data_IF_789056442810
#
_entry.id   IF_789056442810
#
_cell.length_a   1.000
_cell.length_b   1.000
_cell.length_c   1.000
_cell.angle_alpha   90.00
_cell.angle_beta   90.00
_cell.angle_gamma   90.00
#
_symmetry.space_group_name_H-M   'P 1'
#
loop_
_entity.id
_entity.type
_entity.pdbx_description
1 polymer ?
#
# COMPACT_ATOMS: atom_id res chain seq x y z
N UNK A 1 18.19 68.74 -6.72
CA UNK A 1 19.51 67.86 -7.55
C UNK A 1 19.19 65.97 -7.09
N UNK A 2 18.87 65.61 -8.33
CA UNK A 2 18.64 64.03 -8.51
C UNK A 2 19.58 63.17 -8.88
N UNK A 3 20.50 62.52 -8.31
CA UNK A 3 21.39 61.49 -8.64
C UNK A 3 21.42 60.04 -9.55
N UNK A 4 22.05 60.34 -11.03
CA UNK A 4 21.78 59.28 -11.83
C UNK A 4 22.44 57.98 -11.63
N UNK A 5 21.28 57.29 -11.92
CA UNK A 5 21.23 55.78 -11.45
C UNK A 5 21.82 55.18 -12.98
N UNK A 6 22.86 54.86 -13.15
CA UNK A 6 23.76 54.16 -14.58
C UNK A 6 22.87 53.00 -14.92
N UNK A 7 22.74 53.00 -15.99
CA UNK A 7 22.21 51.72 -16.41
C UNK A 7 23.76 50.42 -16.92
N UNK A 8 23.18 49.66 -16.48
CA UNK A 8 23.91 48.49 -17.03
C UNK A 8 23.23 47.60 -17.98
N UNK A 9 24.43 47.94 -18.95
CA UNK A 9 24.51 47.35 -20.63
C UNK A 9 23.69 45.95 -19.92
N UNK A 10 23.02 45.35 -20.80
CA UNK A 10 23.12 43.85 -20.92
C UNK A 10 23.76 43.71 -21.94
N UNK A 11 24.70 42.78 -22.08
CA UNK A 11 25.97 42.44 -23.57
C UNK A 11 25.12 41.42 -24.07
N UNK A 12 23.88 41.05 -24.97
CA UNK A 12 23.81 39.75 -25.67
C UNK A 12 24.52 39.21 -26.05
N UNK A 13 25.11 37.97 -26.12
CA UNK A 13 26.03 37.13 -26.86
C UNK A 13 24.97 36.20 -27.73
N UNK A 14 25.47 36.81 -29.18
CA UNK A 14 25.08 36.31 -30.00
C UNK A 14 25.43 34.94 -30.71
N UNK A 15 25.11 33.82 -30.55
CA UNK A 15 25.67 32.34 -30.50
C UNK A 15 25.11 32.20 -32.06
N UNK A 16 26.39 31.35 -32.64
CA UNK A 16 26.27 31.15 -34.15
C UNK A 16 25.40 30.56 -34.52
N UNK A 17 24.78 30.50 -35.74
CA UNK A 17 23.40 29.52 -36.22
C UNK A 17 23.88 28.21 -36.38
N UNK A 18 25.21 27.84 -36.52
CA UNK A 18 25.74 26.40 -36.90
C UNK A 18 25.79 25.50 -35.65
N UNK A 19 25.48 25.47 -34.45
CA UNK A 19 25.17 24.38 -33.38
C UNK A 19 23.79 23.96 -33.34
N UNK A 20 22.93 24.64 -33.66
CA UNK A 20 21.79 24.10 -33.67
C UNK A 20 21.46 22.90 -34.33
N UNK A 21 22.08 22.99 -35.72
CA UNK A 21 21.63 21.53 -36.91
C UNK A 21 22.55 20.22 -36.29
N UNK A 22 23.09 20.76 -35.59
CA UNK A 22 24.01 19.33 -35.26
C UNK A 22 23.30 18.84 -34.30
N UNK A 23 22.99 19.40 -32.94
CA UNK A 23 21.84 19.16 -32.02
C UNK A 23 20.60 18.30 -32.37
N UNK A 24 20.43 18.54 -33.60
CA UNK A 24 18.89 17.95 -34.07
C UNK A 24 19.14 16.75 -34.41
N UNK A 25 20.04 16.42 -35.33
CA UNK A 25 20.73 15.52 -35.73
C UNK A 25 21.44 14.20 -34.72
N UNK A 26 21.94 14.76 -33.48
CA UNK A 26 22.09 13.84 -32.61
C UNK A 26 20.59 13.34 -31.31
N UNK A 27 19.78 14.36 -31.26
CA UNK A 27 18.78 14.10 -30.58
C UNK A 27 17.81 12.96 -31.32
N UNK A 28 17.78 12.82 -32.53
CA UNK A 28 16.88 11.98 -33.51
C UNK A 28 17.67 10.15 -33.37
N UNK A 29 19.07 10.45 -33.28
CA UNK A 29 19.70 9.12 -33.10
C UNK A 29 19.72 8.40 -31.62
N UNK A 30 19.67 9.19 -30.78
CA UNK A 30 19.66 9.14 -29.15
C UNK A 30 18.25 8.66 -28.92
N UNK A 31 17.05 9.26 -29.11
CA UNK A 31 15.92 9.03 -29.49
C UNK A 31 15.37 7.70 -30.05
N UNK A 32 15.73 7.40 -31.29
CA UNK A 32 15.72 5.81 -31.78
C UNK A 32 16.80 4.74 -31.10
N UNK A 33 18.12 5.19 -30.41
CA UNK A 33 18.07 4.11 -29.70
C UNK A 33 17.82 4.33 -28.05
N UNK A 34 17.19 5.10 -27.68
CA UNK A 34 16.27 4.76 -25.96
C UNK A 34 15.10 4.47 -26.29
N UNK A 35 14.24 4.24 -27.66
CA UNK A 35 13.03 3.78 -28.09
C UNK A 35 13.69 1.78 -28.33
N UNK A 36 14.96 1.36 -28.32
CA UNK A 36 15.10 -0.01 -29.14
C UNK A 36 15.56 -0.35 -27.30
N UNK A 37 16.29 0.33 -26.60
CA UNK A 37 16.44 -0.07 -24.90
C UNK A 37 14.99 -0.53 -24.30
N UNK A 38 13.74 -1.03 -24.86
CA UNK A 38 12.40 -0.83 -24.19
C UNK A 38 12.82 -2.32 -24.09
N UNK A 39 12.93 -2.68 -22.72
CA UNK A 39 13.46 -4.40 -22.38
C UNK A 39 11.32 -5.01 -22.59
N UNK A 40 12.00 -5.58 -23.85
CA UNK A 40 11.04 -6.62 -24.15
C UNK A 40 10.02 -7.11 -22.66
N UNK A 41 9.53 -6.59 -22.17
CA UNK A 41 8.48 -7.75 -20.74
C UNK A 41 7.90 -8.70 -21.78
N UNK A 42 8.71 -9.67 -21.35
CA UNK A 42 8.15 -10.98 -21.74
C UNK A 42 6.75 -11.33 -21.24
N UNK A 43 5.74 -10.95 -22.56
CA UNK A 43 4.91 -11.40 -21.49
C UNK A 43 4.29 -12.82 -20.26
N UNK A 44 4.91 -12.39 -19.56
CA UNK A 44 4.80 -13.93 -18.97
C UNK A 44 3.42 -14.76 -19.01
N UNK A 45 3.20 -16.07 -19.10
CA UNK A 45 2.05 -16.67 -19.56
C UNK A 45 0.93 -16.46 -18.30
N UNK A 46 -0.37 -16.86 -18.45
CA UNK A 46 -1.05 -17.14 -17.61
C UNK A 46 -0.45 -18.13 -16.47
N UNK A 47 -0.47 -18.93 -16.70
CA UNK A 47 0.09 -20.40 -16.22
C UNK A 47 1.86 -19.79 -15.22
N UNK A 48 2.64 -19.50 -15.91
CA UNK A 48 3.66 -18.43 -15.13
C UNK A 48 3.26 -17.50 -13.82
N UNK A 49 2.78 -16.81 -13.98
CA UNK A 49 2.15 -15.93 -13.27
C UNK A 49 1.11 -16.48 -11.89
N UNK A 50 0.06 -17.82 -12.01
CA UNK A 50 -0.54 -18.69 -11.49
C UNK A 50 -0.80 -19.81 -11.70
N UNK A 51 -0.14 -20.76 -11.59
CA UNK A 51 0.20 -22.41 -11.59
C UNK A 51 -0.88 -23.08 -11.09
N UNK A 52 -1.40 -22.12 -9.93
CA UNK A 52 -2.39 -22.88 -9.11
C UNK A 52 -3.68 -22.46 -9.42
N UNK A 53 -3.99 -21.81 -10.49
CA UNK A 53 -5.24 -20.82 -11.07
C UNK A 53 -6.52 -21.79 -10.51
N UNK A 54 -7.04 -22.98 -10.51
CA UNK A 54 -7.61 -23.64 -10.59
C UNK A 54 -8.20 -24.33 -9.11
N UNK A 55 -7.47 -24.14 -8.31
CA UNK A 55 -7.69 -23.63 -6.82
C UNK A 55 -7.68 -22.40 -6.00
N UNK A 56 -7.29 -21.24 -6.83
CA UNK A 56 -7.12 -19.89 -6.53
C UNK A 56 -8.09 -19.30 -6.92
N UNK A 57 -8.99 -19.97 -7.86
CA UNK A 57 -10.31 -19.45 -8.43
C UNK A 57 -11.41 -20.22 -7.43
N UNK A 58 -11.72 -21.29 -7.22
CA UNK A 58 -12.19 -22.31 -6.42
C UNK A 58 -12.46 -21.61 -5.03
N UNK A 59 -11.26 -20.96 -4.59
CA UNK A 59 -10.96 -20.37 -2.95
C UNK A 59 -11.50 -18.93 -2.76
N UNK A 60 -11.33 -18.30 -4.11
CA UNK A 60 -11.72 -17.37 -4.30
C UNK A 60 -13.37 -17.07 -4.25
N UNK A 61 -14.17 -17.81 -5.09
CA UNK A 61 -15.51 -17.89 -5.37
C UNK A 61 -16.00 -18.63 -3.66
N UNK A 62 -15.71 -19.32 -3.07
CA UNK A 62 -15.75 -19.55 -1.62
C UNK A 62 -15.74 -18.42 -0.57
N UNK A 63 -14.39 -17.51 -0.86
CA UNK A 63 -14.54 -16.14 0.04
C UNK A 63 -15.55 -15.24 -0.38
N UNK A 64 -15.96 -15.42 -1.85
CA UNK A 64 -16.93 -14.98 -2.46
C UNK A 64 -18.29 -14.66 -1.83
N UNK A 65 -18.74 -16.18 -2.19
CA UNK A 65 -19.83 -16.96 -1.14
C UNK A 65 -20.07 -16.75 0.10
N UNK A 66 -18.50 -16.84 1.05
CA UNK A 66 -18.59 -16.49 2.96
C UNK A 66 -19.25 -15.14 2.43
N UNK A 67 -18.39 -14.35 1.69
CA UNK A 67 -18.89 -12.56 1.96
C UNK A 67 -20.19 -12.15 1.86
N UNK A 68 -20.82 -12.55 0.68
CA UNK A 68 -22.23 -12.19 0.04
C UNK A 68 -22.82 -12.91 1.51
N UNK A 69 -22.84 -13.81 2.12
CA UNK A 69 -24.04 -14.69 2.76
C UNK A 69 -23.82 -14.44 4.57
N UNK A 70 -22.36 -13.64 5.16
CA UNK A 70 -22.11 -13.76 6.17
C UNK A 70 -21.37 -12.32 6.33
N UNK A 71 -20.24 -12.04 5.83
CA UNK A 71 -19.58 -10.94 6.07
C UNK A 71 -20.02 -9.83 5.66
N UNK A 72 -20.54 -9.61 4.71
CA UNK A 72 -21.27 -8.78 3.99
C UNK A 72 -23.30 -8.23 4.65
N UNK A 73 -23.75 -8.63 5.12
CA UNK A 73 -24.40 -8.59 5.73
C UNK A 73 -24.23 -7.78 7.17
N UNK A 74 -22.80 -8.20 8.19
CA UNK A 74 -22.63 -7.83 9.65
C UNK A 74 -21.83 -6.61 9.03
N UNK A 75 -21.36 -6.16 7.80
CA UNK A 75 -20.64 -5.65 7.47
C UNK A 75 -21.50 -4.01 7.33
N UNK A 76 -22.71 -4.64 6.58
CA UNK A 76 -23.88 -3.01 6.68
C UNK A 76 -24.59 -2.74 8.19
N UNK A 77 -24.56 -3.93 8.53
CA UNK A 77 -25.50 -3.47 10.05
C UNK A 77 -24.66 -2.79 10.62
N UNK A 78 -23.08 -3.38 10.83
CA UNK A 78 -21.93 -2.16 11.14
C UNK A 78 -21.88 -0.54 10.96
N UNK A 79 -22.11 -0.56 9.18
CA UNK A 79 -21.53 0.83 8.51
C UNK A 79 -23.10 1.33 9.22
N UNK A 80 -24.50 1.07 9.18
CA UNK A 80 -25.01 1.42 9.43
C UNK A 80 -25.39 1.37 11.15
N UNK A 81 -24.94 1.44 12.16
CA UNK A 81 -25.05 1.87 13.67
C UNK A 81 -23.57 2.29 13.78
N UNK A 82 -22.24 2.09 13.58
CA UNK A 82 -21.11 3.08 13.68
C UNK A 82 -21.07 4.60 12.59
N UNK A 83 -21.35 5.67 13.85
CA UNK A 83 -21.01 6.25 13.33
C UNK A 83 -19.61 6.96 12.53
N UNK A 84 -19.17 7.82 11.89
CA UNK A 84 -18.10 7.84 11.00
C UNK A 84 -16.96 8.08 11.47
N UNK A 85 -16.79 9.21 13.11
CA UNK A 85 -15.82 9.22 13.83
C UNK A 85 -15.36 7.49 14.71
N UNK A 86 -16.73 6.77 14.53
CA UNK A 86 -16.52 5.64 15.60
C UNK A 86 -15.80 4.80 14.31
N UNK A 87 -15.60 4.58 13.55
CA UNK A 87 -15.03 3.84 12.39
C UNK A 87 -13.83 4.34 12.16
N UNK A 88 -13.46 5.59 12.05
CA UNK A 88 -11.96 6.17 11.77
C UNK A 88 -11.15 5.60 13.13
N UNK A 89 -11.67 5.77 14.61
CA UNK A 89 -10.79 5.52 15.39
C UNK A 89 -11.24 3.98 15.49
N UNK A 90 -12.08 2.88 15.54
CA UNK A 90 -11.08 1.56 15.00
C UNK A 90 -10.27 1.52 13.99
N UNK A 91 -10.28 1.99 12.82
CA UNK A 91 -9.87 1.95 11.75
C UNK A 91 -7.81 2.19 12.68
N UNK A 92 -8.08 3.74 13.10
CA UNK A 92 -6.86 3.85 13.97
C UNK A 92 -6.06 2.94 14.70
N UNK A 93 -7.51 2.50 15.44
CA UNK A 93 -6.58 1.61 16.46
C UNK A 93 -5.94 0.22 15.96
N UNK A 94 -6.63 -0.48 14.80
CA UNK A 94 -5.72 -1.53 14.29
C UNK A 94 -4.68 -0.74 13.71
N UNK A 95 -4.94 0.35 12.74
CA UNK A 95 -2.97 0.52 11.89
C UNK A 95 -2.21 0.91 13.06
N UNK A 96 -2.68 1.36 14.31
CA UNK A 96 -1.21 1.07 15.56
C UNK A 96 -0.41 -0.03 15.18
N UNK A 97 -1.33 -1.04 15.42
CA UNK A 97 -0.74 -2.72 15.75
C UNK A 97 0.21 -2.85 14.32
N UNK A 98 -0.36 -2.16 13.11
CA UNK A 98 0.75 -2.25 11.80
C UNK A 98 1.54 -1.59 11.88
N UNK A 99 1.62 -0.64 12.33
CA UNK A 99 2.75 0.40 12.60
C UNK A 99 3.59 -0.19 13.46
N UNK A 100 3.41 -1.04 14.43
CA UNK A 100 4.27 -1.61 15.68
C UNK A 100 4.97 -2.56 14.40
N UNK A 101 3.79 -3.51 14.09
CA UNK A 101 4.78 -4.49 12.98
C UNK A 101 5.48 -4.16 11.95
N UNK A 102 5.54 -2.95 11.42
CA UNK A 102 6.14 -1.96 10.36
C UNK A 102 7.36 -1.25 11.03
N UNK A 103 7.24 -1.08 11.90
CA UNK A 103 8.85 -0.67 13.54
C UNK A 103 9.60 -1.82 13.31
N UNK A 104 9.01 -3.07 13.29
CA UNK A 104 9.94 -3.95 13.43
C UNK A 104 10.75 -4.24 12.33
N UNK A 105 9.56 -4.73 10.72
CA UNK A 105 10.09 -5.05 9.93
C UNK A 105 11.26 -3.95 9.10
N UNK A 106 10.59 -2.42 9.33
CA UNK A 106 11.69 -1.67 8.72
C UNK A 106 13.04 -1.77 9.63
N UNK A 107 13.23 -1.88 10.82
CA UNK A 107 14.23 -2.66 11.83
C UNK A 107 15.10 -3.97 11.00
N UNK A 108 14.68 -4.82 10.91
CA UNK A 108 14.68 -5.82 10.53
C UNK A 108 15.65 -5.72 8.80
N UNK A 109 14.84 -4.73 7.84
CA UNK A 109 15.12 -4.17 6.60
C UNK A 109 16.33 -3.12 6.59
N UNK A 110 16.46 -2.99 7.74
CA UNK A 110 18.00 -1.64 7.91
C UNK A 110 17.22 -0.30 8.15
N UNK A 111 16.05 -0.27 7.56
CA UNK A 111 15.91 1.19 7.40
C UNK A 111 15.55 1.79 8.29
N UNK A 112 16.37 2.70 9.38
CA UNK A 112 16.44 2.83 11.08
C UNK A 112 15.46 4.34 11.15
N UNK A 113 15.66 5.05 9.95
CA UNK A 113 14.23 6.44 9.56
C UNK A 113 13.07 5.72 9.54
N UNK A 114 12.37 4.99 9.05
CA UNK A 114 10.96 4.31 9.05
C UNK A 114 10.55 3.17 9.94
N UNK A 115 11.87 2.73 10.84
CA UNK A 115 12.03 2.44 11.76
C UNK A 115 11.19 3.25 12.73
N UNK A 116 12.28 4.28 13.35
CA UNK A 116 12.07 5.31 14.22
C UNK A 116 10.56 6.17 14.14
N UNK A 117 10.22 6.46 12.80
CA UNK A 117 8.92 6.86 12.59
C UNK A 117 7.79 6.17 12.63
N UNK A 118 7.80 5.22 12.80
CA UNK A 118 6.92 4.14 12.88
C UNK A 118 6.70 3.95 14.27
N UNK A 119 7.43 3.66 15.01
CA UNK A 119 7.67 3.63 16.23
C UNK A 119 7.24 5.05 17.35
N UNK A 120 7.54 5.96 16.83
CA UNK A 120 7.33 7.26 17.61
C UNK A 120 6.10 7.37 16.67
N UNK A 121 5.21 6.96 15.93
CA UNK A 121 3.70 6.72 15.79
C UNK A 121 2.69 5.69 16.90
N UNK A 122 3.26 4.58 16.90
CA UNK A 122 2.90 3.78 17.89
C UNK A 122 3.04 4.40 19.45
N UNK A 123 4.11 5.03 20.07
CA UNK A 123 4.19 5.87 21.73
C UNK A 123 2.97 6.37 21.44
N UNK A 124 3.31 7.97 20.15
CA UNK A 124 2.24 9.02 20.11
C UNK A 124 1.07 8.75 19.97
N UNK A 125 0.73 7.63 19.23
CA UNK A 125 -1.23 6.93 19.57
C UNK A 125 -1.17 6.27 20.70
N UNK A 126 -0.60 5.30 20.48
CA UNK A 126 -1.22 4.61 22.12
C UNK A 126 -0.93 5.49 23.08
N UNK A 127 -0.18 6.72 23.60
CA UNK A 127 -0.13 7.30 24.95
C UNK A 127 -1.38 8.64 24.54
N UNK A 128 -0.98 9.74 23.43
CA UNK A 128 -1.83 10.99 23.11
C UNK A 128 -2.80 10.28 22.68
N UNK A 129 -2.87 9.65 21.77
CA UNK A 129 -3.92 8.78 21.18
C UNK A 129 -5.33 8.07 21.69
N UNK A 130 -4.70 7.69 23.07
CA UNK A 130 -5.68 6.99 23.90
C UNK A 130 -5.77 5.49 22.91
N UNK A 131 -4.78 4.69 23.13
CA UNK A 131 -4.71 3.75 22.90
C UNK A 131 -4.42 3.81 20.99
N UNK A 132 -4.70 4.32 20.49
CA UNK A 132 -4.90 4.70 18.98
C UNK A 132 -5.77 4.39 18.16
N UNK A 133 -6.69 5.32 18.94
CA UNK A 133 -8.34 5.72 18.42
C UNK A 133 -8.24 7.25 17.83
N UNK A 134 -6.99 7.72 18.35
CA UNK A 134 -6.51 9.03 17.35
C UNK A 134 -5.09 9.33 16.90
N UNK A 135 -5.33 9.26 15.93
CA UNK A 135 -3.93 9.20 14.62
C UNK A 135 -3.11 11.09 15.22
N UNK A 136 -2.59 10.92 16.20
CA UNK A 136 -2.29 12.16 16.60
C UNK A 136 -0.49 12.21 15.83
N UNK A 137 -0.28 11.33 15.65
CA UNK A 137 1.36 11.05 14.89
C UNK A 137 0.91 11.91 13.13
N UNK A 138 -0.16 11.18 12.80
CA UNK A 138 -0.56 11.96 11.31
C UNK A 138 -0.73 13.05 11.82
N UNK A 139 -1.81 14.20 12.79
CA UNK A 139 -1.76 15.39 13.18
C UNK A 139 -0.68 16.30 12.92
N UNK A 140 0.25 15.52 13.51
CA UNK A 140 2.25 15.82 13.85
C UNK A 140 2.92 16.14 12.38
N UNK A 141 1.96 15.76 11.34
CA UNK A 141 2.95 15.19 10.07
C UNK A 141 4.29 14.37 10.26
N UNK A 142 4.02 13.10 10.77
CA UNK A 142 4.75 11.86 11.02
C UNK A 142 4.32 11.16 9.71
N UNK A 143 5.43 10.46 8.95
CA UNK A 143 5.07 9.86 7.85
C UNK A 143 4.69 7.77 8.80
N UNK A 144 3.74 7.92 7.91
CA UNK A 144 3.51 6.29 8.22
C UNK A 144 4.25 5.66 7.11
N UNK A 145 5.20 4.22 7.36
CA UNK A 145 5.63 3.61 6.20
C UNK A 145 5.18 2.33 6.84
N UNK A 146 4.58 1.55 5.72
CA UNK A 146 3.54 0.81 5.57
C UNK A 146 5.04 -0.78 5.40
N UNK A 147 4.56 -1.85 6.38
CA UNK A 147 5.56 -2.80 5.32
C UNK A 147 5.36 -4.04 6.60
N UNK A 148 6.20 -5.36 5.57
CA UNK A 148 5.12 -6.75 6.65
C UNK A 148 6.60 -7.44 6.75
N UNK A 149 6.27 -8.55 7.19
CA UNK A 149 7.64 -9.51 6.93
C UNK A 149 7.98 -10.19 5.95
N UNK A 150 6.59 -10.64 4.74
CA UNK A 150 6.93 -11.02 3.12
C UNK A 150 7.85 -10.16 2.38
N UNK A 151 7.66 -8.51 2.94
CA UNK A 151 8.50 -7.56 2.67
C UNK A 151 9.94 -7.60 3.00
N UNK A 152 10.36 -7.68 4.29
CA UNK A 152 11.93 -8.18 4.45
C UNK A 152 12.21 -9.47 4.18
N UNK A 153 11.25 -10.15 4.49
CA UNK A 153 11.87 -11.65 3.61
C UNK A 153 11.66 -11.57 2.19
N UNK A 154 11.24 -10.66 1.00
CA UNK A 154 12.05 -10.07 -0.23
C UNK A 154 13.47 -9.14 -0.43
N UNK A 155 13.47 -8.69 1.01
CA UNK A 155 14.66 -7.77 1.24
C UNK A 155 16.04 -8.79 1.18
N UNK A 156 15.53 -10.09 2.04
CA UNK A 156 16.53 -10.84 2.17
C UNK A 156 16.95 -12.08 0.90
N UNK A 157 16.26 -11.70 -0.33
CA UNK A 157 16.05 -12.38 -1.38
C UNK A 157 15.17 -13.43 -1.62
N UNK A 158 14.52 -13.77 -0.66
CA UNK A 158 13.32 -15.00 -0.96
C UNK A 158 12.58 -14.62 -1.91
N UNK A 159 12.35 -15.40 -2.80
CA UNK A 159 11.79 -15.29 -4.03
C UNK A 159 10.40 -15.59 -3.55
N UNK A 160 9.08 -14.14 -4.38
CA UNK A 160 7.99 -14.05 -4.30
C UNK A 160 6.99 -15.31 -3.56
N UNK A 161 7.12 -16.73 -4.79
CA UNK A 161 6.70 -17.96 -4.69
C UNK A 161 5.38 -17.56 -5.26
N UNK A 162 4.34 -19.09 -5.73
CA UNK A 162 3.68 -18.81 -6.58
C UNK A 162 1.96 -17.93 -5.47
N UNK A 163 1.17 -17.49 -6.60
CA UNK A 163 0.05 -16.79 -6.15
C UNK A 163 -0.96 -17.64 -5.35
N UNK A 164 -1.47 -17.29 -4.55
CA UNK A 164 -2.48 -18.03 -3.34
C UNK A 164 -3.39 -17.05 -2.90
N UNK A 165 -4.34 -17.96 -2.82
CA UNK A 165 -5.78 -17.05 -2.43
C UNK A 165 -5.94 -17.74 -0.91
N UNK A 166 -6.16 -17.26 0.14
CA UNK A 166 -6.19 -17.55 1.40
C UNK A 166 -8.02 -17.40 1.75
N UNK A 167 -8.00 -18.90 2.32
CA UNK A 167 -9.51 -19.00 3.06
C UNK A 167 -10.09 -17.13 3.64
N UNK A 168 -10.75 -16.55 3.48
CA UNK A 168 -11.23 -15.12 4.18
C UNK A 168 -10.42 -14.24 3.62
N UNK A 169 -8.89 -14.60 4.35
CA UNK A 169 -8.16 -13.01 4.05
C UNK A 169 -7.54 -12.71 2.47
N UNK A 170 -7.81 -13.55 1.79
CA UNK A 170 -7.99 -13.16 -0.03
C UNK A 170 -6.68 -13.59 -0.26
N UNK A 171 -6.30 -12.57 -1.70
CA UNK A 171 -5.01 -13.08 -2.17
C UNK A 171 -3.76 -12.70 -1.76
N UNK A 172 -2.76 -12.61 -1.88
CA UNK A 172 -1.43 -13.28 -1.40
C UNK A 172 -0.83 -14.37 -2.47
N UNK A 173 0.97 -14.20 -1.85
CA UNK A 173 1.72 -15.15 -2.41
C UNK A 173 2.21 -16.08 -0.89
N UNK A 174 2.76 -17.26 -1.60
CA UNK A 174 3.80 -18.23 -0.79
C UNK A 174 4.41 -17.52 0.21
N UNK A 175 5.42 -16.62 0.27
CA UNK A 175 6.15 -15.91 0.48
C UNK A 175 5.43 -14.46 1.76
N UNK A 176 4.57 -14.03 1.08
CA UNK A 176 3.53 -13.12 1.83
C UNK A 176 2.89 -13.93 3.27
N UNK A 177 2.28 -15.18 2.94
CA UNK A 177 1.62 -15.82 3.67
C UNK A 177 2.43 -16.16 4.72
N UNK A 178 3.34 -16.43 4.64
CA UNK A 178 4.29 -17.04 5.79
C UNK A 178 4.80 -15.57 6.30
N UNK A 179 5.02 -14.90 5.71
CA UNK A 179 4.98 -13.57 6.37
C UNK A 179 4.05 -13.11 7.11
N UNK A 180 2.77 -12.76 6.52
CA UNK A 180 1.60 -12.79 7.30
C UNK A 180 1.83 -13.31 8.81
N UNK A 181 1.94 -14.56 8.75
CA UNK A 181 1.76 -15.75 9.79
C UNK A 181 2.97 -15.48 11.07
N UNK A 182 4.20 -15.14 10.26
CA UNK A 182 5.00 -14.55 11.24
C UNK A 182 5.04 -13.18 12.26
N UNK A 183 3.94 -12.09 11.05
CA UNK A 183 3.61 -10.86 11.96
C UNK A 183 2.42 -10.99 12.63
N UNK A 184 1.60 -11.94 12.43
CA UNK A 184 0.26 -12.16 13.65
C UNK A 184 0.72 -12.58 14.60
N UNK A 185 1.93 -13.78 14.43
CA UNK A 185 2.86 -14.03 15.88
C UNK A 185 3.00 -13.04 16.68
N UNK A 186 4.08 -12.64 16.39
CA UNK A 186 4.59 -11.33 17.12
C UNK A 186 3.81 -10.21 17.58
N UNK A 187 2.92 -9.62 16.35
CA UNK A 187 2.04 -8.81 17.04
C UNK A 187 1.41 -8.65 18.52
N UNK A 188 1.55 -7.19 19.30
CA UNK A 188 1.01 -7.48 20.36
C UNK A 188 -0.16 -7.93 20.81
N UNK A 189 -0.80 -7.89 19.92
CA UNK A 189 -2.55 -8.19 20.18
C UNK A 189 -2.39 -10.30 20.21
N UNK A 190 -1.54 -10.69 19.45
CA UNK A 190 -1.64 -12.10 19.88
C UNK A 190 -0.89 -12.23 21.29
N UNK A 191 -0.08 -11.40 21.65
CA UNK A 191 1.50 -11.53 22.59
C UNK A 191 0.38 -11.60 24.37
N UNK A 192 -0.66 -9.98 24.01
CA UNK A 192 -1.40 -9.41 25.11
C UNK A 192 -2.54 -10.31 25.60
N UNK A 193 -3.14 -10.86 24.54
CA UNK A 193 -4.54 -11.40 24.54
C UNK A 193 -4.85 -12.98 24.30
N UNK A 194 -5.61 -13.13 25.43
CA UNK A 194 -6.29 -14.73 25.00
C UNK A 194 -6.71 -14.93 23.81
N UNK A 195 -6.52 -16.11 23.52
CA UNK A 195 -7.26 -17.10 22.12
C UNK A 195 -8.37 -16.11 21.60
N UNK A 196 -9.50 -16.35 22.86
CA UNK A 196 -10.85 -15.84 22.40
C UNK A 196 -10.86 -14.38 22.24
N UNK A 197 -10.32 -13.35 22.75
CA UNK A 197 -9.93 -12.61 22.58
C UNK A 197 -9.22 -11.67 21.26
N UNK A 198 -8.10 -12.70 21.15
CA UNK A 198 -7.31 -12.63 19.55
C UNK A 198 -8.22 -12.32 18.44
N UNK A 199 -8.95 -14.15 18.47
CA UNK A 199 -9.79 -13.90 17.37
C UNK A 199 -10.75 -13.72 17.26
N UNK A 200 -11.41 -13.02 18.17
CA UNK A 200 -12.62 -12.07 18.39
C UNK A 200 -12.26 -10.05 17.48
N UNK A 201 -10.87 -10.05 18.00
CA UNK A 201 -10.43 -8.99 17.45
C UNK A 201 -9.98 -8.79 16.25
N UNK A 202 -9.42 -9.68 15.63
CA UNK A 202 -9.22 -10.77 14.29
C UNK A 202 -10.41 -10.41 13.76
N UNK A 203 -11.54 -11.48 13.90
CA UNK A 203 -12.90 -11.40 13.00
C UNK A 203 -13.24 -9.82 13.08
N UNK A 204 -13.24 -8.78 13.84
CA UNK A 204 -13.93 -7.71 14.34
C UNK A 204 -13.17 -6.46 13.01
N UNK A 205 -11.46 -6.57 12.82
CA UNK A 205 -10.86 -6.12 12.26
C UNK A 205 -11.06 -6.30 10.52
N UNK A 206 -11.34 -7.42 10.25
CA UNK A 206 -11.86 -8.47 9.21
C UNK A 206 -13.48 -7.26 8.52
N UNK A 207 -14.26 -7.45 9.55
CA UNK A 207 -15.52 -6.83 9.84
C UNK A 207 -15.58 -5.07 9.38
N UNK A 208 -14.42 -4.71 10.37
CA UNK A 208 -14.12 -2.62 9.44
C UNK A 208 -13.62 -2.76 8.68
N UNK A 209 -12.57 -4.00 8.19
CA UNK A 209 -11.31 -3.65 6.59
C UNK A 209 -13.10 -3.61 5.74
N UNK A 210 -14.24 -4.59 5.60
CA UNK A 210 -15.55 -4.98 4.62
C UNK A 210 -16.19 -3.78 4.79
N UNK A 211 -16.44 -3.28 6.21
CA UNK A 211 -17.30 -2.12 5.57
C UNK A 211 -16.68 -1.14 5.16
N UNK A 212 -14.74 -0.59 5.06
CA UNK A 212 -14.65 0.18 4.64
C UNK A 212 -14.82 0.32 3.01
N UNK A 213 -15.32 -1.46 2.36
CA UNK A 213 -14.85 -0.92 1.31
C UNK A 213 -16.29 -1.66 0.64
N UNK A 214 -17.41 -1.21 0.91
CA UNK A 214 -18.71 -1.64 0.73
C UNK A 214 -19.40 -0.56 -0.45
N UNK A 215 -18.63 0.74 -0.20
CA UNK A 215 -18.86 1.56 -1.71
C UNK A 215 -17.83 1.23 -2.76
N UNK A 216 -17.12 0.52 -2.75
CA UNK A 216 -16.29 0.55 -3.77
C UNK A 216 -16.13 -0.75 -4.73
N UNK A 217 -16.99 -1.47 -4.21
CA UNK A 217 -17.78 -2.63 -5.31
C UNK A 217 -18.76 -2.42 -6.65
N UNK A 218 -18.84 -1.40 -6.62
CA UNK A 218 -19.77 -0.80 -7.81
C UNK A 218 -18.98 -0.76 -8.51
N UNK A 219 -18.06 -0.27 -8.77
CA UNK A 219 -16.89 0.22 -10.01
C UNK A 219 -16.33 -1.01 -10.89
N UNK A 220 -16.76 -1.98 -9.92
CA UNK A 220 -15.77 -3.28 -10.68
C UNK A 220 -16.37 -4.10 -12.10
N UNK A 221 -15.78 -4.03 -13.05
CA UNK A 221 -16.29 -4.47 -14.12
C UNK A 221 -15.22 -5.46 -14.54
N UNK A 222 -15.84 -7.22 -15.01
CA UNK A 222 -14.54 -8.05 -16.05
C UNK A 222 -14.97 -9.32 -15.07
N UNK A 223 -13.62 -9.83 -14.67
CA UNK A 223 -13.15 -10.73 -14.46
C UNK A 223 -12.57 -10.48 -13.08
N UNK A 224 -13.49 -10.50 -11.84
CA UNK A 224 -13.56 -9.77 -10.55
C UNK A 224 -11.84 -10.56 -10.14
N UNK A 225 -11.96 -11.95 -10.53
CA UNK A 225 -10.67 -13.17 -9.97
C UNK A 225 -9.41 -12.20 -10.17
N UNK A 226 -9.35 -12.47 -12.06
CA UNK A 226 -7.83 -11.52 -12.49
C UNK A 226 -7.74 -10.26 -12.23
N UNK A 227 -9.15 -9.42 -11.29
CA UNK A 227 -8.66 -8.06 -11.25
C UNK A 227 -7.93 -8.04 -9.98
N UNK A 228 -8.42 -8.70 -8.87
CA UNK A 228 -8.05 -9.04 -7.56
C UNK A 228 -6.19 -9.73 -7.60
N UNK A 229 -6.19 -10.76 -8.07
CA UNK A 229 -5.02 -11.00 -7.93
C UNK A 229 -4.11 -10.18 -9.25
N UNK A 230 -4.40 -9.27 -9.80
CA UNK A 230 -3.38 -8.61 -10.62
C UNK A 230 -3.11 -7.18 -9.75
N UNK A 231 -4.43 -6.38 -9.29
CA UNK A 231 -3.99 -5.74 -8.16
C UNK A 231 -3.19 -5.62 -6.98
N UNK A 232 -3.46 -7.15 -6.60
CA UNK A 232 -2.57 -7.65 -5.47
C UNK A 232 -1.29 -7.68 -5.76
N UNK A 233 -1.05 -8.38 -7.05
CA UNK A 233 0.51 -8.60 -7.23
C UNK A 233 1.25 -7.56 -7.68
N UNK A 234 0.63 -6.46 -8.20
CA UNK A 234 1.06 -5.01 -8.44
C UNK A 234 1.18 -3.94 -7.23
N UNK A 235 0.35 -3.95 -6.00
CA UNK A 235 0.65 -3.55 -5.06
C UNK A 235 2.12 -3.88 -4.43
N UNK A 236 1.76 -5.46 -4.39
CA UNK A 236 3.47 -5.85 -4.00
C UNK A 236 4.48 -5.56 -4.48
N UNK A 237 4.23 -5.31 -6.43
CA UNK A 237 5.62 -4.80 -6.41
C UNK A 237 5.74 -3.28 -6.22
N UNK A 238 4.44 -2.45 -6.30
CA UNK A 238 4.98 -1.18 -5.94
C UNK A 238 5.89 -1.13 -4.20
N UNK A 239 5.44 -1.98 -3.29
CA UNK A 239 5.58 -1.43 -1.96
C UNK A 239 7.61 -2.44 -1.90
N UNK A 240 7.80 -3.66 -2.99
CA UNK A 240 9.09 -3.95 -3.15
C UNK A 240 9.85 -2.95 -3.66
N UNK A 241 9.42 -1.98 -4.54
CA UNK A 241 10.24 -1.35 -5.21
C UNK A 241 10.64 0.23 -4.19
N UNK A 242 10.10 -0.18 -3.40
CA UNK A 242 10.05 1.09 -2.51
C UNK A 242 9.30 2.33 -2.78
N UNK A 243 7.71 2.08 -3.40
CA UNK A 243 7.01 3.31 -3.37
C UNK A 243 6.35 2.96 -2.30
N UNK A 244 5.86 4.44 -2.37
CA UNK A 244 4.72 4.80 -1.31
C UNK A 244 3.49 3.78 -1.13
N UNK A 245 3.15 3.01 -1.20
CA UNK A 245 1.61 2.02 -0.54
C UNK A 245 1.16 2.73 0.30
N UNK A 246 0.71 3.93 -0.15
CA UNK A 246 -0.70 5.00 0.15
C UNK A 246 -2.04 4.55 -0.35
N UNK A 247 -3.00 3.60 0.21
CA UNK A 247 -4.14 3.21 0.69
C UNK A 247 -4.83 4.47 0.66
N UNK A 248 -4.26 5.85 1.00
CA UNK A 248 -5.00 7.36 1.35
C UNK A 248 -5.79 7.72 0.15
N UNK A 249 -5.17 7.08 -1.20
CA UNK A 249 -5.75 7.99 -2.63
C UNK A 249 -7.52 7.28 -2.73
N UNK A 250 -7.55 5.98 -2.51
CA UNK A 250 -9.68 6.06 -2.15
C UNK A 250 -10.08 7.19 -1.93
N UNK A 251 -9.54 8.08 -0.44
CA UNK A 251 -10.15 8.95 0.26
C UNK A 251 -9.94 10.24 -0.59
N UNK A 252 -8.83 10.64 -1.52
CA UNK A 252 -8.47 11.96 -1.65
C UNK A 252 -9.90 12.80 -2.38
N UNK A 253 -10.87 11.90 -3.09
CA UNK A 253 -11.81 12.88 -3.73
C UNK A 253 -13.17 13.00 -3.03
N UNK A 254 -13.27 13.04 -1.67
CA UNK A 254 -14.38 13.41 -0.99
C UNK A 254 -14.35 14.89 -0.44
N UNK A 255 -12.57 15.22 -0.06
CA UNK A 255 -13.06 16.64 0.60
C UNK A 255 -12.77 17.70 -0.24
N UNK A 256 -13.00 17.97 -1.60
CA UNK A 256 -12.59 18.76 -2.40
C UNK A 256 -13.72 19.34 -3.06
N UNK A 257 -14.95 19.39 -2.36
CA UNK A 257 -16.47 19.99 -2.18
C UNK A 257 -17.59 20.90 -1.66
N UNK A 258 -16.57 21.88 -1.53
CA UNK A 258 -16.81 22.87 -0.44
C UNK A 258 -16.48 23.90 -1.20
#
# INVERSE_FOLDING_TARGET
EPRELSMMRYATIRFPHSFASIAKRGARVSLVALALMVPVVEAQTQEEIDPWEGYNRWMFDFNGDTDRWIIRPVARGYDAIMPEFGRVGVNNFFSNFYDFNGALNALLQGRIEQAVNNTFRVVANSTIGLFGLFDVASMADIPRYETDFGHTLSIWGVPRGNFLVLPIIGPSTVRSSFGASIDAYISPSRQMMNDEAYWGLRAFNVLDIRASLLDAEEIMTGDRYVFFRDAYLQSRAVLEAGGPVSYTHLRAHETSGY
#
